data_IF_034202650086
#
_entry.id   IF_034202650086
#
_cell.length_a   1.000
_cell.length_b   1.000
_cell.length_c   1.000
_cell.angle_alpha   90.00
_cell.angle_beta   90.00
_cell.angle_gamma   90.00
#
_symmetry.space_group_name_H-M   'P 1'
#
loop_
_entity.id
_entity.type
_entity.pdbx_description
1 polymer ?
#
# COMPACT_ATOMS: atom_id res chain seq x y z
N UNK A 1 -0.47 21.75 -8.04
CA UNK A 1 -0.31 21.67 -6.29
C UNK A 1 0.11 23.03 -6.21
N UNK A 2 -0.79 23.77 -5.18
CA UNK A 2 -0.22 25.06 -5.07
C UNK A 2 0.58 25.38 -4.25
N UNK A 3 1.06 26.05 -2.88
CA UNK A 3 1.83 26.09 -1.69
C UNK A 3 0.92 25.89 -0.78
N UNK A 4 -0.02 26.15 -0.66
CA UNK A 4 -1.23 26.30 0.06
C UNK A 4 -1.52 24.27 0.11
N UNK A 5 -1.48 23.66 -0.17
CA UNK A 5 -2.00 22.41 -1.08
C UNK A 5 -1.03 21.92 -0.32
N UNK A 6 0.60 21.82 -1.10
CA UNK A 6 2.19 21.04 -0.35
C UNK A 6 1.57 21.33 1.61
N UNK A 7 1.43 22.51 1.87
CA UNK A 7 1.62 22.78 3.57
C UNK A 7 0.30 21.59 4.08
N UNK A 8 -0.25 21.25 3.51
CA UNK A 8 -1.68 20.23 4.17
C UNK A 8 -1.35 18.74 3.79
N UNK A 9 0.21 18.18 3.19
CA UNK A 9 0.67 17.11 3.56
C UNK A 9 1.33 16.56 4.85
N UNK A 10 1.01 15.51 5.04
CA UNK A 10 1.72 14.82 6.34
C UNK A 10 3.04 14.32 5.81
N UNK A 11 3.85 14.03 6.89
CA UNK A 11 5.75 13.43 6.82
C UNK A 11 5.10 12.04 5.80
N UNK A 12 6.27 11.21 5.76
CA UNK A 12 6.52 9.82 5.40
C UNK A 12 6.06 8.96 6.58
N UNK A 13 6.75 10.22 7.60
CA UNK A 13 7.31 8.88 9.48
C UNK A 13 5.66 8.82 9.83
N UNK A 14 4.56 9.57 9.45
CA UNK A 14 3.57 9.32 10.27
C UNK A 14 2.64 8.16 9.28
N UNK A 15 2.59 7.77 8.37
CA UNK A 15 2.43 6.48 7.72
C UNK A 15 2.64 5.52 7.57
N UNK A 16 4.29 5.75 8.21
CA UNK A 16 4.71 4.73 8.67
C UNK A 16 4.45 3.87 10.10
N UNK A 17 4.37 5.35 10.45
CA UNK A 17 3.45 4.44 12.15
C UNK A 17 2.06 3.70 12.17
N UNK A 18 1.53 4.68 11.60
CA UNK A 18 0.37 4.24 11.33
C UNK A 18 -0.12 2.95 10.94
N UNK A 19 0.66 2.55 9.67
CA UNK A 19 0.62 1.07 8.79
C UNK A 19 1.16 0.16 9.52
N UNK A 20 2.23 0.63 10.37
CA UNK A 20 2.95 -0.42 10.98
C UNK A 20 2.60 -1.08 12.36
N UNK A 21 1.78 0.33 13.17
CA UNK A 21 0.77 0.30 14.25
C UNK A 21 -0.41 -0.70 13.66
N UNK A 22 -0.78 -0.67 12.91
CA UNK A 22 -2.25 -1.01 12.27
C UNK A 22 -2.05 -2.47 11.85
N UNK A 23 -0.87 -3.00 11.05
CA UNK A 23 -0.66 -4.16 9.85
C UNK A 23 -0.01 -5.07 11.27
N UNK A 24 0.27 -4.83 12.65
CA UNK A 24 1.85 -5.48 13.28
C UNK A 24 0.57 -7.00 13.35
N UNK A 25 1.29 -8.16 13.32
CA UNK A 25 0.80 -9.39 13.33
C UNK A 25 -0.09 -9.81 12.31
N UNK A 26 -0.95 -8.75 11.37
CA UNK A 26 -2.16 -9.16 10.70
C UNK A 26 -1.91 -9.81 9.20
N UNK A 27 -2.38 -10.15 8.50
CA UNK A 27 -2.48 -10.67 7.27
C UNK A 27 -3.26 -10.41 6.26
N UNK A 28 -3.21 -9.70 5.61
CA UNK A 28 -4.76 -9.56 4.38
C UNK A 28 -4.46 -10.23 2.71
N UNK A 29 -6.06 -10.43 2.58
CA UNK A 29 -5.97 -11.04 0.82
C UNK A 29 -5.75 -9.38 -0.08
N UNK A 30 -4.98 -9.40 -1.01
CA UNK A 30 -5.19 -8.03 -1.69
C UNK A 30 -5.83 -8.11 -2.87
N UNK A 31 -6.00 -7.23 -3.56
CA UNK A 31 -6.95 -7.15 -4.41
C UNK A 31 -6.28 -7.47 -5.74
N UNK A 32 -5.04 -7.87 -6.34
CA UNK A 32 -4.85 -8.45 -7.22
C UNK A 32 -4.65 -9.63 -6.70
N UNK A 33 -5.16 -10.87 -6.33
CA UNK A 33 -5.35 -12.05 -6.92
C UNK A 33 -4.30 -12.93 -6.66
N UNK A 34 -3.17 -12.40 -6.74
CA UNK A 34 -1.42 -13.25 -6.81
C UNK A 34 -1.75 -14.51 -5.43
N UNK A 35 -2.47 -14.40 -4.57
CA UNK A 35 -2.52 -14.82 -3.78
C UNK A 35 -1.73 -16.81 -3.61
N UNK A 36 -2.45 -17.19 -5.00
CA UNK A 36 -2.42 -18.24 -5.54
C UNK A 36 -1.65 -18.39 -7.32
N UNK A 37 -0.57 -18.45 -7.23
CA UNK A 37 -0.25 -18.59 -8.47
C UNK A 37 1.45 -19.72 -8.18
N UNK A 38 1.29 -20.85 -8.58
CA UNK A 38 2.55 -21.78 -8.37
C UNK A 38 3.53 -21.08 -9.01
N UNK A 39 4.89 -20.90 -8.33
CA UNK A 39 6.53 -20.45 -8.86
C UNK A 39 6.15 -18.32 -8.78
N UNK A 40 5.17 -18.18 -8.04
CA UNK A 40 5.47 -16.59 -7.92
C UNK A 40 5.80 -16.23 -6.59
N UNK A 41 6.77 -15.31 -6.44
CA UNK A 41 7.12 -14.99 -5.26
C UNK A 41 6.73 -13.56 -4.49
N UNK A 42 5.83 -14.08 -3.45
CA UNK A 42 5.12 -13.85 -3.02
C UNK A 42 5.33 -12.58 -2.36
N UNK A 43 5.75 -11.49 -2.75
CA UNK A 43 5.89 -9.82 -2.26
C UNK A 43 5.17 -9.42 -1.33
N UNK A 44 6.25 -9.56 0.19
CA UNK A 44 5.60 -8.88 1.42
C UNK A 44 5.51 -7.20 0.66
N UNK A 45 5.94 -6.87 -0.42
CA UNK A 45 5.88 -5.36 -0.67
C UNK A 45 4.30 -5.21 -1.10
N UNK A 46 3.70 -3.86 -0.46
CA UNK A 46 2.08 -3.63 -0.70
C UNK A 46 2.19 -1.99 -2.11
N UNK A 47 1.28 -2.09 -2.64
CA UNK A 47 1.22 -0.56 -3.90
C UNK A 47 0.02 -0.07 -3.03
N UNK A 48 -0.34 0.92 -2.79
CA UNK A 48 -1.49 1.37 -2.37
C UNK A 48 -1.93 2.46 -3.15
N UNK A 49 -2.76 2.25 -3.99
CA UNK A 49 -3.52 3.17 -5.06
C UNK A 49 -4.60 4.09 -4.00
N UNK A 50 -4.21 5.43 -3.69
CA UNK A 50 -5.26 6.55 -3.30
C UNK A 50 -6.13 7.25 -4.73
N UNK A 51 -6.94 6.74 -5.21
CA UNK A 51 -7.03 7.00 -7.08
C UNK A 51 -8.72 6.91 -6.61
N UNK A 52 -9.58 7.06 -7.30
CA UNK A 52 -11.41 7.10 -7.90
C UNK A 52 -12.01 5.80 -7.21
N UNK A 53 -10.51 4.96 -7.80
CA UNK A 53 -11.53 3.59 -6.13
C UNK A 53 -9.80 3.21 -5.38
N UNK A 54 -9.96 3.52 -4.36
CA UNK A 54 -8.58 2.65 -3.11
C UNK A 54 -8.47 1.52 -3.75
N UNK A 55 -7.03 1.06 -3.71
CA UNK A 55 -6.85 -0.40 -3.84
C UNK A 55 -5.44 -0.72 -3.07
N UNK A 56 -5.65 -2.10 -2.60
CA UNK A 56 -4.25 -2.31 -2.29
C UNK A 56 -3.80 -3.84 -2.89
N UNK A 57 -2.39 -3.45 -3.55
CA UNK A 57 -1.98 -4.76 -4.99
C UNK A 57 -0.64 -5.04 -4.42
N UNK A 58 -0.35 -6.21 -4.82
CA UNK A 58 1.41 -6.29 -4.78
C UNK A 58 2.07 -5.33 -5.24
N UNK A 59 2.78 -5.00 -4.75
CA UNK A 59 4.01 -4.30 -5.70
C UNK A 59 4.53 -5.34 -7.33
N UNK A 60 4.64 -6.43 -7.40
CA UNK A 60 5.14 -7.15 -8.36
C UNK A 60 3.34 -6.47 -9.76
N UNK A 61 2.78 -6.42 -8.85
CA UNK A 61 1.21 -6.20 -10.38
C UNK A 61 0.97 -4.30 -10.45
N UNK A 62 1.84 -3.51 -9.53
CA UNK A 62 2.06 -2.20 -9.53
C UNK A 62 3.13 -1.79 -10.60
N UNK A 63 4.07 -2.70 -11.04
CA UNK A 63 5.07 -2.46 -11.70
C UNK A 63 4.64 -3.34 -13.45
#
# INVERSE_FOLDING_TARGET
MTKEQKKAYQEPELLREILQTTLKGLKFRLDCGHYVSFGHYLGNNITIYNGKKFKIICSQCGY
#
